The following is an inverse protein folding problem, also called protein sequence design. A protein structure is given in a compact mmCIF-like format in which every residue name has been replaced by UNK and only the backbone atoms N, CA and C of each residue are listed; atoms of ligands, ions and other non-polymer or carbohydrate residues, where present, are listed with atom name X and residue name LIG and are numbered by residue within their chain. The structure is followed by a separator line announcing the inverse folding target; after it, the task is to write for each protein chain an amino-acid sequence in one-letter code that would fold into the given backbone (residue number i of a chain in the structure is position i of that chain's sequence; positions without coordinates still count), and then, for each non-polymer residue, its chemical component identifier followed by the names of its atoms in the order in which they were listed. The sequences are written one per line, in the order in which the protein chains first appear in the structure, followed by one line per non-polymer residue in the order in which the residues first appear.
data_IF_319429875988
#
_entry.id   IF_319429875988
#
_cell.length_a   1.000
_cell.length_b   1.000
_cell.length_c   1.000
_cell.angle_alpha   90.00
_cell.angle_beta   90.00
_cell.angle_gamma   90.00
#
_symmetry.space_group_name_H-M   'P 1'
#
loop_
_entity.id
_entity.type
_entity.pdbx_description
1 polymer ?
#
# COMPACT_ATOMS: atom_id res chain seq x y z
N UNK A 1 -10.96 14.05 12.05
CA UNK A 1 -11.42 12.56 11.04
C UNK A 1 -10.45 11.45 11.73
N UNK A 2 -11.45 10.46 11.89
CA UNK A 2 -10.64 9.08 12.56
C UNK A 2 -10.63 7.89 11.28
N UNK A 3 -9.95 7.55 11.53
CA UNK A 3 -8.34 6.55 10.98
C UNK A 3 -9.45 5.36 9.73
N UNK A 4 -11.25 5.14 10.59
CA UNK A 4 -11.84 4.46 9.47
C UNK A 4 -12.88 5.46 8.62
N UNK A 5 -13.05 6.42 8.97
CA UNK A 5 -13.14 7.53 7.81
C UNK A 5 -12.33 8.38 6.47
N UNK A 6 -11.20 7.71 7.00
CA UNK A 6 -9.95 8.00 5.85
C UNK A 6 -9.56 6.82 5.27
N UNK A 7 -10.14 5.45 5.74
CA UNK A 7 -9.71 4.29 4.84
C UNK A 7 -11.16 4.33 3.92
N UNK A 8 -12.00 4.08 4.37
CA UNK A 8 -13.62 4.28 3.62
C UNK A 8 -13.79 5.33 2.56
N UNK A 9 -12.86 6.61 2.47
CA UNK A 9 -12.55 7.35 1.43
C UNK A 9 -11.73 7.26 0.64
N UNK A 10 -10.41 6.75 1.33
CA UNK A 10 -9.05 5.47 0.26
C UNK A 10 -9.78 4.13 -0.31
N UNK A 11 -10.32 3.67 0.09
CA UNK A 11 -10.90 2.88 -0.82
C UNK A 11 -11.69 3.06 -2.20
N UNK A 12 -12.67 3.97 -1.28
CA UNK A 12 -13.94 5.04 -2.47
C UNK A 12 -13.14 5.72 -3.36
N UNK A 13 -12.29 6.19 -3.25
CA UNK A 13 -10.92 6.24 -4.56
C UNK A 13 -10.15 5.18 -5.31
N UNK A 14 -9.63 4.35 -4.64
CA UNK A 14 -9.25 3.22 -5.45
C UNK A 14 -10.53 2.77 -5.97
N UNK A 15 -11.75 2.30 -5.79
CA UNK A 15 -12.96 2.06 -6.95
C UNK A 15 -12.75 2.82 -7.57
N UNK A 16 -12.52 4.32 -8.05
CA UNK A 16 -12.84 5.55 -8.69
C UNK A 16 -11.57 5.51 -9.74
N UNK A 17 -10.69 4.62 -9.75
CA UNK A 17 -9.11 4.68 -10.34
C UNK A 17 -8.35 5.95 -9.68
N UNK A 18 -8.80 6.55 -8.60
CA UNK A 18 -7.81 7.88 -8.14
C UNK A 18 -6.62 7.45 -7.00
N UNK A 19 -6.01 6.62 -7.83
CA UNK A 19 -5.19 5.74 -7.04
C UNK A 19 -4.29 6.97 -5.80
N UNK A 20 -3.51 8.29 -6.54
CA UNK A 20 -3.18 9.24 -6.26
C UNK A 20 -3.81 9.54 -5.18
N UNK A 21 -5.31 10.15 -4.89
CA UNK A 21 -6.25 10.65 -4.30
C UNK A 21 -6.23 9.53 -2.90
N UNK A 22 -5.79 7.94 -3.16
CA UNK A 22 -6.85 7.30 -1.60
C UNK A 22 -4.75 7.05 -1.25
N UNK A 23 -3.86 6.93 -2.16
CA UNK A 23 -2.67 7.28 -1.40
C UNK A 23 -2.79 7.97 -0.07
N UNK A 24 -2.92 9.64 -0.61
CA UNK A 24 -3.21 10.44 0.54
C UNK A 24 -4.43 10.35 1.72
N UNK A 25 -5.30 9.93 1.45
CA UNK A 25 -6.54 8.92 2.49
C UNK A 25 -5.57 8.18 3.39
N UNK A 26 -5.27 6.78 2.81
CA UNK A 26 -4.10 6.15 3.33
C UNK A 26 -3.38 6.50 4.72
N UNK A 27 -2.32 7.68 4.14
CA UNK A 27 -1.55 8.46 4.87
C UNK A 27 -1.89 8.68 5.86
N UNK A 28 -3.09 9.87 5.87
CA UNK A 28 -3.63 10.30 6.67
C UNK A 28 -4.25 9.31 7.77
N UNK A 29 -4.96 8.15 7.40
CA UNK A 29 -5.00 6.88 8.38
C UNK A 29 -3.95 6.75 9.14
N UNK A 30 -3.17 6.23 8.58
CA UNK A 30 -1.82 6.02 9.11
C UNK A 30 -1.08 6.98 10.36
N UNK A 31 -1.41 8.11 9.88
CA UNK A 31 -1.02 9.51 10.71
C UNK A 31 -2.09 9.51 12.17
N UNK A 32 -3.08 8.47 11.92
CA UNK A 32 -3.89 9.05 13.05
C UNK A 32 -4.53 7.87 13.89
N UNK A 33 -3.75 6.60 13.13
CA UNK A 33 -4.14 5.63 13.84
C UNK A 33 -2.37 5.00 14.42
N UNK A 34 -1.50 5.11 14.09
CA UNK A 34 -0.28 5.02 14.38
C UNK A 34 -0.31 3.70 13.16
N UNK A 35 0.93 2.44 13.00
CA UNK A 35 0.89 1.29 12.83
C UNK A 35 -0.29 0.28 12.80
N UNK A 36 -0.43 0.01 11.76
CA UNK A 36 -2.00 -0.90 11.44
C UNK A 36 -1.45 -1.98 10.07
N UNK A 37 -1.39 -3.07 9.94
CA UNK A 37 -1.13 -3.90 9.11
C UNK A 37 -2.01 -3.57 7.33
N UNK A 38 -3.18 -3.75 8.35
CA UNK A 38 -4.59 -3.55 7.25
C UNK A 38 -4.45 -1.96 6.78
N UNK A 39 -4.09 -1.13 7.13
CA UNK A 39 -3.61 0.15 6.41
C UNK A 39 -2.94 0.46 6.18
N UNK A 40 -1.48 -0.24 6.18
CA UNK A 40 0.08 0.08 5.36
C UNK A 40 -0.13 -0.98 4.57
N UNK A 41 -1.19 -2.09 4.47
CA UNK A 41 -1.89 -3.03 3.00
C UNK A 41 -2.26 -2.33 2.08
N UNK A 42 -3.54 -1.57 2.58
CA UNK A 42 -4.21 -0.88 1.63
C UNK A 42 -3.30 0.12 0.92
N UNK A 43 -2.37 1.05 1.88
CA UNK A 43 -1.76 2.05 1.20
C UNK A 43 -0.67 1.45 0.00
N UNK A 44 0.41 0.63 0.74
CA UNK A 44 0.71 -0.08 -0.66
C UNK A 44 -0.10 -0.85 -1.76
N UNK A 45 -1.32 -1.10 -1.75
CA UNK A 45 -1.91 -1.25 -3.15
C UNK A 45 -2.02 0.31 -3.53
N UNK A 46 -2.63 0.99 -2.99
CA UNK A 46 -2.44 2.59 -3.30
C UNK A 46 -1.35 2.98 -4.12
N UNK A 47 -0.60 2.98 -3.65
CA UNK A 47 0.96 3.16 -4.51
C UNK A 47 1.29 1.89 -5.63
N UNK A 48 0.93 0.95 -5.43
CA UNK A 48 1.16 0.23 -6.74
C UNK A 48 0.09 0.84 -7.87
N UNK A 49 -0.98 0.88 -7.85
CA UNK A 49 -1.40 1.28 -8.61
C UNK A 49 -1.49 2.59 -9.18
N UNK A 50 -0.96 3.33 -8.29
CA UNK A 50 -0.41 4.85 -8.91
C UNK A 50 0.74 4.83 -9.48
N UNK A 51 1.47 3.70 -9.80
CA UNK A 51 3.13 3.33 -10.24
C UNK A 51 4.25 3.24 -9.29
N UNK A 52 4.02 4.11 -8.02
CA UNK A 52 5.03 4.25 -7.02
C UNK A 52 5.30 2.78 -6.33
N UNK A 53 5.69 2.11 -7.47
CA UNK A 53 6.13 0.24 -7.14
C UNK A 53 6.71 0.27 -5.84
N UNK A 54 8.47 1.17 -5.87
CA UNK A 54 9.72 0.80 -5.05
C UNK A 54 9.02 1.63 -3.58
N UNK A 55 8.01 2.72 -3.64
CA UNK A 55 7.01 3.09 -2.01
C UNK A 55 6.05 1.61 -1.46
N UNK A 56 5.61 1.17 -2.36
CA UNK A 56 4.87 -0.02 -2.26
C UNK A 56 5.26 -1.14 -1.60
N UNK A 57 7.04 -1.33 -2.22
CA UNK A 57 7.78 -2.48 -1.58
C UNK A 57 8.56 -1.74 0.06
N UNK A 58 8.63 -0.68 -0.38
CA UNK A 58 9.08 -0.18 1.42
C UNK A 58 7.95 -0.38 2.63
N UNK A 59 6.94 -0.36 2.15
CA UNK A 59 5.41 0.09 2.94
C UNK A 59 5.64 -1.39 3.29
N UNK A 60 5.06 -2.53 1.86
CA UNK A 60 5.19 -4.08 2.47
C UNK A 60 6.10 -4.50 3.26
N UNK A 61 7.64 -4.35 2.75
CA UNK A 61 8.78 -4.87 3.50
C UNK A 61 8.57 -4.64 5.44
N UNK A 62 8.07 -3.20 5.42
CA UNK A 62 7.81 -2.88 7.37
C UNK A 62 6.59 -3.62 7.52
N UNK A 63 5.64 -4.14 6.51
CA UNK A 63 4.24 -5.01 7.35
C UNK A 63 4.79 -6.32 7.24
N UNK A 64 5.82 -6.75 6.48
CA UNK A 64 6.53 -8.24 6.52
C UNK A 64 7.27 -8.51 8.14
N UNK A 65 8.08 -7.50 8.29
CA UNK A 65 9.28 -7.27 9.86
C UNK A 65 7.99 -7.14 10.86
N UNK A 66 7.07 -6.18 11.02
CA UNK A 66 5.71 -5.78 12.27
C UNK A 66 5.22 -7.05 12.26
N UNK A 67 4.60 -7.25 11.06
CA UNK A 67 3.11 -8.53 11.23
C UNK A 67 3.34 -9.50 10.45
N UNK A 68 4.38 -10.58 10.49
CA UNK A 68 4.54 -11.28 9.89
C UNK A 68 3.54 -12.99 10.23
N UNK A 69 2.49 -12.19 10.37
CA UNK A 69 1.11 -13.26 10.61
C UNK A 69 0.52 -12.71 9.25
N UNK A 70 0.50 -11.56 8.27
CA UNK A 70 0.03 -10.63 7.26
C UNK A 70 0.56 -11.46 6.04
N UNK A 71 -0.03 -12.84 6.02
CA UNK A 71 0.70 -13.99 4.19
C UNK A 71 0.39 -12.54 3.19
N UNK A 72 -0.57 -12.00 3.41
CA UNK A 72 -0.78 -10.98 2.15
C UNK A 72 0.18 -10.22 1.67
N UNK A 73 1.10 -9.44 2.57
CA UNK A 73 1.89 -8.85 2.51
C UNK A 73 3.34 -9.04 2.00
N UNK A 74 3.46 -10.89 2.15
CA UNK A 74 4.78 -11.54 1.84
C UNK A 74 4.66 -12.00 0.22
N UNK A 75 3.03 -11.91 -0.37
CA UNK A 75 2.42 -12.04 -1.49
C UNK A 75 3.07 -11.38 -2.36
N UNK A 76 2.19 -10.07 -1.64
CA UNK A 76 2.24 -8.15 -2.80
C UNK A 76 3.74 -7.54 -2.63
N UNK A 77 4.64 -8.40 -2.01
CA UNK A 77 5.88 -8.03 -1.96
C UNK A 77 6.79 -9.55 -2.77
N UNK A 78 6.62 -10.13 -3.15
CA UNK A 78 6.98 -10.93 -4.16
C UNK A 78 6.82 -10.77 -5.43
N UNK A 79 5.37 -10.58 -5.29
CA UNK A 79 4.83 -9.94 -7.06
C UNK A 79 5.35 -8.70 -7.45
N UNK A 80 5.20 -7.42 -6.43
CA UNK A 80 6.23 -6.14 -6.73
C UNK A 80 7.81 -6.33 -7.36
N UNK A 81 8.39 -6.88 -6.50
CA UNK A 81 9.60 -7.47 -6.47
C UNK A 81 10.11 -7.98 -8.29
N UNK A 82 9.09 -9.26 -8.49
CA UNK A 82 9.29 -9.93 -9.60
C UNK A 82 8.58 -8.60 -10.55
N UNK A 83 7.79 -7.57 -10.35
CA UNK A 83 7.62 -6.80 -11.81
C UNK A 83 8.46 -5.51 -11.77
N UNK A 84 9.24 -5.27 -11.17
CA UNK A 84 10.31 -4.38 -10.53
C UNK A 84 11.57 -4.97 -11.45
N UNK A 85 11.92 -6.39 -11.38
CA UNK A 85 12.61 -6.85 -12.06
C UNK A 85 12.66 -7.38 -13.62
N UNK A 86 11.66 -7.23 -14.20
CA UNK A 86 10.85 -7.23 -15.24
C UNK A 86 10.96 -6.13 -16.06
N UNK A 87 10.96 -4.87 -14.93
CA UNK A 87 11.38 -3.42 -15.69
C UNK A 87 12.22 -3.00 -15.86
N UNK A 88 13.68 -3.73 -14.98
CA UNK A 88 15.19 -3.43 -15.04
C UNK A 88 15.10 -4.27 -16.57
N UNK A 89 14.26 -5.08 -16.58
CA UNK A 89 15.13 -6.11 -17.74
C UNK A 89 14.59 -5.51 -19.00
N UNK A 90 13.94 -4.62 -18.88
CA UNK A 90 12.85 -4.31 -20.52
C UNK A 90 13.47 -2.80 -21.20
N UNK A 91 14.87 -2.38 -20.09
CA UNK A 91 15.43 -0.87 -20.50
C UNK A 91 16.56 -1.36 -21.54
#
# INVERSE_FOLDING_TARGET
MDANSLIGKGTAALGKGDAAKAVDFFRKAKATSGYSAEVEMLLAEALEASGQIETAVDVLRVVTEKSPEEVDARYSLGDLLFEMNLFEQAR
#
